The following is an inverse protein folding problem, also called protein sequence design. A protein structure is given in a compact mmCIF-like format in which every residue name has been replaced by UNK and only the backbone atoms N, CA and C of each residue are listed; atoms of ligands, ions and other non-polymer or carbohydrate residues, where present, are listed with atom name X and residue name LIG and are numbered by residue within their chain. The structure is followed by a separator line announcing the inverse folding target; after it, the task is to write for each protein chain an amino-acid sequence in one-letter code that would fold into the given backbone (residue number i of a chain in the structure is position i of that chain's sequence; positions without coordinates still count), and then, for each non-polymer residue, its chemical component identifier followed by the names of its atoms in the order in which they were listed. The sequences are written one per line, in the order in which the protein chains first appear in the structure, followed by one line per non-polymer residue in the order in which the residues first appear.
data_IF_379492774652
#
_entry.id   IF_379492774652
#
_cell.length_a   1.000
_cell.length_b   1.000
_cell.length_c   1.000
_cell.angle_alpha   90.00
_cell.angle_beta   90.00
_cell.angle_gamma   90.00
#
_symmetry.space_group_name_H-M   'P 1'
#
loop_
_entity.id
_entity.type
_entity.pdbx_description
1 polymer ?
#
# COMPACT_ATOMS: atom_id res chain seq x y z
N UNK A 1 -17.24 5.61 -1.05
CA UNK A 1 -16.98 7.04 -0.52
C UNK A 1 -16.47 7.59 -2.18
N UNK A 2 -16.71 9.26 -2.35
CA UNK A 2 -16.62 9.98 -3.58
C UNK A 2 -16.25 11.66 -2.88
N UNK A 3 -15.02 11.88 -3.26
CA UNK A 3 -14.59 13.36 -2.86
C UNK A 3 -14.78 13.51 -1.06
N UNK A 4 -14.12 12.33 -0.85
CA UNK A 4 -14.56 11.99 0.86
C UNK A 4 -12.95 12.75 1.48
N UNK A 5 -12.94 13.11 2.59
CA UNK A 5 -11.15 13.14 3.21
C UNK A 5 -11.74 12.44 4.59
N UNK A 6 -10.79 11.53 4.77
CA UNK A 6 -10.43 10.96 6.17
C UNK A 6 -9.28 11.18 6.67
N UNK A 7 -9.29 12.33 7.74
CA UNK A 7 -7.84 13.02 8.52
C UNK A 7 -7.83 12.74 9.45
N UNK A 8 -6.80 12.28 10.22
CA UNK A 8 -6.07 12.40 11.61
C UNK A 8 -6.48 11.43 12.37
N UNK A 9 -7.01 10.73 11.74
CA UNK A 9 -8.04 9.63 12.46
C UNK A 9 -7.01 8.40 13.45
N UNK A 10 -7.08 8.15 14.58
CA UNK A 10 -5.85 7.37 15.31
C UNK A 10 -6.68 6.11 15.61
N UNK A 11 -6.21 5.39 15.26
CA UNK A 11 -6.60 3.74 16.25
C UNK A 11 -5.51 3.00 17.45
N UNK A 12 -5.72 3.51 18.20
CA UNK A 12 -4.85 3.47 19.47
C UNK A 12 -4.46 2.23 19.85
N UNK A 13 -5.08 1.42 19.51
CA UNK A 13 -4.84 -0.13 20.14
C UNK A 13 -4.19 -1.04 18.92
N UNK A 14 -5.06 -0.81 17.64
CA UNK A 14 -4.78 -1.95 16.27
C UNK A 14 -4.89 -1.69 15.00
N UNK A 15 -5.69 -1.49 14.29
CA UNK A 15 -5.44 -1.19 13.26
C UNK A 15 -6.51 -0.74 12.90
N UNK A 16 -6.15 0.06 11.13
CA UNK A 16 -6.68 0.87 10.40
C UNK A 16 -7.31 2.38 10.70
N UNK A 17 -6.63 3.28 10.82
CA UNK A 17 -6.60 4.39 11.53
C UNK A 17 -7.90 5.01 11.02
N UNK A 18 -7.80 4.91 9.57
CA UNK A 18 -9.15 5.19 8.78
C UNK A 18 -10.40 4.45 9.12
N UNK A 19 -10.16 3.45 8.23
CA UNK A 19 -10.86 2.32 8.04
C UNK A 19 -10.17 1.14 8.31
N UNK A 20 -11.68 0.08 8.86
CA UNK A 20 -10.69 -1.66 9.51
C UNK A 20 -12.15 -2.18 8.72
N UNK A 21 -11.66 -3.09 7.32
CA UNK A 21 -12.47 -3.88 6.78
C UNK A 21 -12.34 -5.20 6.98
N UNK A 22 -13.35 -5.88 7.43
CA UNK A 22 -13.18 -7.22 7.90
C UNK A 22 -14.05 -7.92 6.72
N UNK A 23 -13.51 -8.65 5.65
CA UNK A 23 -14.49 -9.36 4.61
C UNK A 23 -15.42 -8.02 3.92
N UNK A 24 -15.22 -6.55 3.75
CA UNK A 24 -16.19 -5.87 3.31
C UNK A 24 -15.59 -5.62 2.04
N UNK A 25 -16.05 -5.01 1.64
CA UNK A 25 -15.78 -3.77 -0.06
C UNK A 25 -15.94 -2.64 0.30
N UNK A 26 -14.60 -1.49 0.12
CA UNK A 26 -14.20 -0.23 0.15
C UNK A 26 -14.71 0.12 -1.53
N UNK A 27 -15.06 1.13 -1.49
CA UNK A 27 -15.01 1.76 -3.07
C UNK A 27 -14.39 3.57 -2.82
N UNK A 28 -13.25 4.44 -3.03
CA UNK A 28 -12.96 5.54 -2.56
C UNK A 28 -12.67 5.98 -4.51
N UNK A 29 -13.26 6.88 -4.57
CA UNK A 29 -13.12 7.67 -6.16
C UNK A 29 -12.49 9.13 -5.38
N UNK A 30 -11.62 10.01 -6.14
CA UNK A 30 -11.50 11.11 -5.85
C UNK A 30 -11.70 11.82 -4.30
N UNK A 31 -10.93 10.87 -3.70
CA UNK A 31 -11.05 10.64 -2.38
C UNK A 31 -9.39 11.44 -1.21
N UNK A 32 -9.05 11.40 -0.18
CA UNK A 32 -8.20 11.66 0.19
C UNK A 32 -7.91 10.87 1.65
N UNK A 33 -7.03 10.65 2.30
CA UNK A 33 -6.63 9.24 3.31
C UNK A 33 -5.45 10.36 4.24
N UNK A 34 -5.68 10.69 4.61
CA UNK A 34 -4.13 11.87 5.14
C UNK A 34 -4.10 12.49 6.87
N UNK A 35 -2.57 11.78 7.00
CA UNK A 35 -2.15 11.69 8.63
C UNK A 35 -2.97 11.25 9.21
N UNK A 36 -3.49 9.95 9.31
CA UNK A 36 -4.05 8.60 9.65
C UNK A 36 -3.16 7.87 10.46
N UNK A 37 -3.45 7.74 11.26
CA UNK A 37 -2.47 6.32 12.24
C UNK A 37 -3.02 5.17 13.04
N UNK A 38 -2.22 4.14 12.96
CA UNK A 38 -2.41 2.97 13.30
C UNK A 38 -1.72 2.02 13.60
N UNK A 39 -1.47 0.87 14.65
CA UNK A 39 -0.24 -0.16 14.20
C UNK A 39 -0.31 -0.91 12.89
N UNK A 40 -1.35 -1.15 12.10
CA UNK A 40 -1.00 -2.05 11.00
C UNK A 40 -2.12 -0.65 10.49
N UNK A 41 -2.17 -0.58 8.60
CA UNK A 41 -2.87 -0.04 8.10
C UNK A 41 -3.35 1.43 8.45
N UNK A 42 -1.94 2.49 8.18
CA UNK A 42 -2.63 4.21 8.99
C UNK A 42 -3.65 4.38 8.56
N UNK A 43 -3.96 4.32 7.54
CA UNK A 43 -5.31 4.49 6.54
C UNK A 43 -6.50 3.62 6.43
N UNK A 44 -6.20 2.23 6.11
CA UNK A 44 -6.81 1.53 6.14
C UNK A 44 -6.34 -0.15 5.99
N UNK A 45 -7.20 -1.10 6.59
CA UNK A 45 -6.96 -2.54 7.05
C UNK A 45 -7.97 -3.11 6.03
N UNK A 46 -7.30 -4.21 5.16
CA UNK A 46 -8.47 -5.19 4.47
C UNK A 46 -7.82 -6.52 5.62
N UNK A 47 -9.09 -6.92 6.03
CA UNK A 47 -8.35 -8.06 6.81
C UNK A 47 -10.02 -8.97 5.64
N UNK A 48 -9.80 -10.40 6.28
CA UNK A 48 -10.63 -11.75 6.35
C UNK A 48 -11.18 -11.39 4.44
N UNK A 49 -10.36 -11.13 3.64
CA UNK A 49 -10.49 -11.00 2.26
C UNK A 49 -11.70 -9.84 1.79
N UNK A 50 -11.21 -8.70 2.58
CA UNK A 50 -11.73 -7.38 2.51
C UNK A 50 -11.28 -6.63 1.22
N UNK A 51 -11.57 -6.12 0.40
CA UNK A 51 -11.65 -5.35 -0.43
C UNK A 51 -11.36 -3.91 -0.79
N UNK A 52 -10.68 -3.63 -1.74
CA UNK A 52 -10.45 -1.93 -1.91
C UNK A 52 -10.76 -1.95 -3.33
N UNK A 53 -10.77 -0.63 -3.66
CA UNK A 53 -11.32 -0.24 -5.34
C UNK A 53 -10.67 1.42 -4.63
N UNK A 54 -9.64 1.92 -5.66
CA UNK A 54 -9.32 2.99 -5.87
C UNK A 54 -9.13 3.78 -6.60
N UNK A 55 -9.63 4.78 -6.79
CA UNK A 55 -9.69 5.92 -8.20
C UNK A 55 -9.12 6.81 -7.71
N UNK A 56 -8.31 7.59 -8.72
CA UNK A 56 -7.53 9.30 -7.99
C UNK A 56 -7.71 9.66 -6.84
N UNK A 57 -7.01 8.64 -5.94
CA UNK A 57 -7.32 8.63 -5.09
C UNK A 57 -6.13 9.30 -4.19
N UNK A 58 -5.86 10.17 -3.09
CA UNK A 58 -4.42 10.57 -2.30
C UNK A 58 -4.57 9.95 -1.00
N UNK A 59 -2.92 8.87 -0.65
CA UNK A 59 -2.93 8.58 0.82
C UNK A 59 -1.51 9.37 0.89
N UNK A 60 -1.37 10.25 1.88
CA UNK A 60 -0.65 11.26 2.27
C UNK A 60 -0.43 10.95 3.79
N UNK A 61 0.80 11.13 4.34
CA UNK A 61 1.32 11.40 5.33
C UNK A 61 0.83 10.24 6.21
N UNK A 62 0.43 8.65 5.96
CA UNK A 62 -0.46 7.85 7.10
C UNK A 62 0.92 7.28 7.58
N UNK A 63 0.38 7.16 8.73
CA UNK A 63 1.23 6.30 9.75
C UNK A 63 1.48 5.36 10.63
N UNK A 64 1.94 3.89 10.39
CA UNK A 64 2.02 2.59 11.00
C UNK A 64 3.19 2.31 11.26
N UNK A 65 3.07 0.76 12.33
CA UNK A 65 4.35 0.03 12.35
C UNK A 65 4.28 -1.00 11.05
N UNK A 66 3.21 -1.74 10.45
CA UNK A 66 3.45 -2.04 9.18
C UNK A 66 2.13 -1.27 8.10
N UNK A 67 2.60 -1.20 7.19
CA UNK A 67 1.73 -0.47 6.22
C UNK A 67 1.21 0.79 6.53
N UNK A 68 2.20 1.91 6.22
CA UNK A 68 1.65 3.33 6.31
C UNK A 68 0.40 3.71 6.05
N UNK A 69 0.13 3.58 4.54
CA UNK A 69 -1.29 3.31 4.24
C UNK A 69 -2.07 2.55 4.28
N UNK A 70 -1.86 1.44 4.01
CA UNK A 70 -2.65 -0.12 3.57
C UNK A 70 -1.60 -1.26 4.26
N UNK A 71 -2.84 -1.54 5.01
CA UNK A 71 -2.18 -3.41 5.99
C UNK A 71 -3.34 -4.17 5.19
N UNK A 72 -2.66 -5.10 4.58
CA UNK A 72 -3.47 -6.23 3.72
C UNK A 72 -3.54 -7.43 4.14
N UNK A 73 -4.38 -8.12 4.48
CA UNK A 73 -4.16 -9.63 5.48
C UNK A 73 -5.36 -10.55 4.79
N UNK A 74 -4.60 -11.50 4.72
CA UNK A 74 -5.63 -13.06 4.13
C UNK A 74 -6.28 -12.62 3.51
N UNK A 75 -5.98 -12.77 2.04
CA UNK A 75 -6.57 -13.05 0.95
C UNK A 75 -7.16 -11.37 0.65
N UNK A 76 -7.24 -10.11 1.46
CA UNK A 76 -7.49 -9.21 0.91
C UNK A 76 -6.92 -8.40 -0.12
N UNK A 77 -7.43 -7.68 -1.13
CA UNK A 77 -7.40 -6.95 -2.38
C UNK A 77 -7.46 -5.79 -2.63
N UNK A 78 -6.42 -5.14 -2.83
CA UNK A 78 -6.39 -3.65 -3.34
C UNK A 78 -6.14 -3.44 -5.03
N UNK A 79 -6.83 -2.76 -5.67
CA UNK A 79 -6.91 -2.14 -7.07
C UNK A 79 -6.38 -0.93 -6.81
N UNK A 80 -5.91 -0.43 -7.61
CA UNK A 80 -6.17 0.95 -8.25
C UNK A 80 -6.43 1.09 -9.46
N UNK A 81 -6.66 2.08 -9.66
CA UNK A 81 -6.48 2.62 -11.04
C UNK A 81 -6.78 3.86 -11.48
N UNK A 82 -6.52 4.53 -12.65
CA UNK A 82 -6.91 5.72 -13.16
C UNK A 82 -8.01 5.81 -13.79
N UNK A 83 -8.86 6.58 -13.27
CA UNK A 83 -10.66 7.10 -14.11
C UNK A 83 -10.39 8.31 -15.10
N UNK A 84 -9.14 8.87 -14.68
CA UNK A 84 -8.79 10.48 -15.57
C UNK A 84 -8.06 10.74 -16.62
N UNK A 85 -8.66 11.58 -17.49
CA UNK A 85 -7.57 12.28 -18.19
C UNK A 85 -6.31 13.59 -17.86
N UNK A 86 -5.63 13.24 -17.55
CA UNK A 86 -4.64 14.38 -17.11
C UNK A 86 -3.33 14.18 -16.55
N UNK A 87 -2.55 14.80 -16.60
CA UNK A 87 -0.96 14.72 -15.97
C UNK A 87 -0.82 14.11 -14.57
N UNK A 88 -2.03 14.57 -13.63
CA UNK A 88 -1.95 14.21 -12.13
C UNK A 88 -3.67 13.45 -11.81
N UNK A 89 -4.35 12.68 -13.05
CA UNK A 89 -4.82 11.79 -12.82
C UNK A 89 -4.18 10.62 -12.09
N UNK A 90 -4.54 9.43 -11.59
CA UNK A 90 -4.52 8.32 -10.94
C UNK A 90 -3.87 8.59 -9.20
N UNK A 91 -4.20 7.02 -8.97
CA UNK A 91 -3.81 6.95 -7.08
C UNK A 91 -2.58 7.58 -6.42
N UNK A 92 -2.49 8.40 -6.04
CA UNK A 92 -1.15 8.96 -5.50
C UNK A 92 -0.70 8.02 -3.69
N UNK A 93 0.47 7.23 -3.35
CA UNK A 93 1.03 7.43 -2.21
C UNK A 93 2.36 7.68 -1.90
N UNK A 94 1.50 9.15 -1.25
CA UNK A 94 2.74 10.40 -0.96
C UNK A 94 3.25 10.55 0.45
N UNK A 95 4.64 10.03 0.83
CA UNK A 95 5.26 10.24 2.21
C UNK A 95 4.53 9.38 3.45
N UNK A 96 3.97 8.24 2.53
CA UNK A 96 3.31 7.36 4.25
C UNK A 96 5.05 6.69 4.68
N UNK A 97 4.39 6.32 6.15
CA UNK A 97 5.84 5.70 6.67
C UNK A 97 5.57 4.90 7.77
N UNK A 98 6.43 3.32 7.50
CA UNK A 98 5.69 2.65 8.50
C UNK A 98 7.49 2.21 9.43
N UNK A 99 6.83 1.80 10.34
CA UNK A 99 8.45 1.72 11.31
C UNK A 99 9.30 0.44 10.77
N UNK A 100 8.45 -0.41 10.36
CA UNK A 100 8.77 -1.90 10.24
C UNK A 100 8.68 -2.03 8.55
N UNK A 101 7.69 -2.32 8.26
CA UNK A 101 7.52 -2.82 6.68
C UNK A 101 6.43 -2.13 5.89
N UNK A 102 6.41 -2.00 4.52
CA UNK A 102 6.05 -1.46 3.62
C UNK A 102 5.10 -0.16 4.19
N UNK A 103 6.57 1.01 3.76
CA UNK A 103 6.10 2.30 4.06
C UNK A 103 4.76 2.68 3.82
N UNK A 104 3.95 2.34 2.80
CA UNK A 104 3.01 2.98 1.74
C UNK A 104 1.94 1.59 2.11
N UNK A 105 2.39 0.12 1.87
CA UNK A 105 1.56 -1.08 1.52
C UNK A 105 2.60 -2.10 1.96
N UNK A 106 1.80 -2.72 3.15
CA UNK A 106 1.77 -4.09 3.58
C UNK A 106 1.32 -5.28 3.00
N UNK A 107 1.40 -6.37 2.47
CA UNK A 107 0.65 -7.19 2.29
C UNK A 107 0.74 -8.61 2.55
N UNK A 108 0.54 -9.33 3.60
CA UNK A 108 0.54 -10.58 3.64
C UNK A 108 -0.81 -11.69 3.14
N UNK A 109 -0.39 -12.25 2.39
CA UNK A 109 -1.13 -13.69 1.63
C UNK A 109 -2.06 -12.74 1.11
N UNK A 110 -2.49 -11.71 0.67
CA UNK A 110 -2.82 -11.25 -0.34
C UNK A 110 -2.59 -10.54 -1.46
N UNK A 111 -3.33 -9.58 -2.35
CA UNK A 111 -3.08 -9.27 -3.75
C UNK A 111 -3.12 -7.55 -3.76
N UNK A 112 -1.97 -6.90 -4.16
CA UNK A 112 -1.66 -5.78 -4.69
C UNK A 112 -1.95 -5.56 -6.29
N UNK A 113 -3.48 -5.40 -6.85
CA UNK A 113 -3.08 -4.50 -7.89
C UNK A 113 -3.07 -3.06 -8.76
N UNK A 114 -1.88 -2.60 -8.82
CA UNK A 114 -1.60 -1.18 -8.84
C UNK A 114 -1.81 -0.95 -10.89
N UNK A 115 -2.99 -0.71 -10.92
CA UNK A 115 -3.21 -0.05 -12.26
C UNK A 115 -2.11 1.50 -12.63
N UNK A 116 -2.42 1.94 -13.82
CA UNK A 116 -1.92 2.91 -14.73
C UNK A 116 -2.07 4.20 -13.80
N UNK A 117 -0.91 5.18 -13.89
CA UNK A 117 -1.35 5.99 -13.40
C UNK A 117 -0.93 6.48 -11.76
N UNK A 118 -0.64 5.33 -11.12
CA UNK A 118 -0.81 4.82 -9.80
C UNK A 118 0.73 5.21 -9.30
N UNK A 119 1.09 5.88 -8.57
CA UNK A 119 2.42 6.69 -7.99
C UNK A 119 2.60 6.14 -6.51
N UNK A 120 4.20 5.70 -6.02
CA UNK A 120 3.90 5.58 -4.89
C UNK A 120 5.69 6.50 -4.54
N UNK A 121 5.77 7.78 -3.86
CA UNK A 121 6.69 8.19 -3.93
C UNK A 121 7.04 8.75 -2.41
N UNK A 122 8.36 9.14 -1.75
CA UNK A 122 8.72 9.33 -0.87
C UNK A 122 8.14 8.79 0.66
N UNK A 123 7.62 7.42 -0.17
CA UNK A 123 7.48 6.35 1.09
C UNK A 123 7.88 5.68 1.96
N UNK A 124 8.59 5.96 3.31
CA UNK A 124 9.78 5.18 3.98
C UNK A 124 9.15 3.63 5.11
N UNK A 125 9.79 2.67 4.97
CA UNK A 125 10.24 1.38 5.85
C UNK A 125 11.22 1.17 6.16
N UNK A 126 11.25 0.11 7.50
CA UNK A 126 12.86 -0.85 7.51
C UNK A 126 12.86 -1.23 6.44
N UNK A 127 11.67 -2.34 5.75
CA UNK A 127 11.75 -3.20 5.04
C UNK A 127 10.55 -2.62 3.85
N UNK A 128 11.17 -2.63 2.43
CA UNK A 128 10.38 -1.67 1.08
C UNK A 128 9.66 -0.42 1.36
N UNK A 129 10.41 0.51 0.88
CA UNK A 129 10.04 2.07 1.40
C UNK A 129 8.49 1.96 0.88
N UNK A 130 7.94 1.38 -0.18
CA UNK A 130 6.95 1.84 -0.64
C UNK A 130 5.82 0.75 -0.24
N UNK A 131 6.45 -0.60 -0.88
CA UNK A 131 5.57 -2.07 -0.60
C UNK A 131 6.74 -2.88 -0.08
N UNK A 132 6.17 -4.20 0.83
CA UNK A 132 6.71 -5.28 1.27
C UNK A 132 5.67 -5.88 1.17
N UNK A 133 6.09 -7.20 0.82
CA UNK A 133 5.09 -8.30 0.32
C UNK A 133 5.47 -9.41 1.60
N UNK A 134 4.30 -10.21 1.72
CA UNK A 134 4.86 -11.56 2.46
C UNK A 134 4.03 -12.47 2.01
N UNK A 135 4.42 -13.88 1.64
CA UNK A 135 3.96 -15.27 1.41
C UNK A 135 4.02 -15.91 2.74
N UNK A 136 2.90 -15.54 3.59
CA UNK A 136 2.97 -16.71 4.41
C UNK A 136 3.46 -18.45 4.55
N UNK A 137 2.80 -18.88 5.03
CA UNK A 137 2.82 -20.43 5.04
C UNK A 137 1.76 -21.23 4.64
N UNK A 138 2.20 -21.70 3.95
CA UNK A 138 1.57 -22.39 2.92
C UNK A 138 0.27 -21.33 1.98
N UNK A 139 0.46 -19.88 2.12
CA UNK A 139 0.37 -18.79 1.05
C UNK A 139 0.93 -18.38 0.09
N UNK A 140 0.25 -17.40 -0.70
CA UNK A 140 0.71 -16.32 -1.83
C UNK A 140 0.38 -14.99 -1.06
N UNK A 141 1.80 -14.07 -1.07
CA UNK A 141 1.64 -12.30 -1.95
C UNK A 141 1.40 -12.61 -3.63
N UNK A 142 0.65 -11.88 -3.99
CA UNK A 142 0.26 -11.14 -5.42
C UNK A 142 0.65 -9.99 -5.74
N UNK A 143 1.66 -9.46 -6.40
CA UNK A 143 1.71 -8.35 -6.57
C UNK A 143 1.92 -8.08 -8.21
N UNK A 144 0.46 -6.57 -9.02
CA UNK A 144 0.73 -6.71 -10.28
C UNK A 144 1.04 -5.38 -10.13
N UNK A 145 1.53 -4.89 -11.26
CA UNK A 145 2.20 -3.35 -11.46
C UNK A 145 1.83 -3.16 -13.06
N UNK A 146 0.92 -2.04 -13.36
CA UNK A 146 0.90 -1.90 -14.73
C UNK A 146 0.90 -0.32 -14.66
N UNK A 147 1.64 0.33 -15.37
CA UNK A 147 1.89 1.73 -15.58
C UNK A 147 2.25 2.13 -14.61
N UNK A 148 2.61 1.73 -13.13
CA UNK A 148 2.95 2.44 -11.82
C UNK A 148 4.29 3.14 -12.15
N UNK A 149 4.48 4.12 -10.78
CA UNK A 149 5.72 5.00 -10.74
C UNK A 149 5.82 4.70 -9.65
N UNK A 150 7.15 4.20 -9.04
CA UNK A 150 7.79 4.31 -7.50
C UNK A 150 9.18 4.90 -7.74
N UNK A 151 8.70 6.23 -6.78
CA UNK A 151 9.67 7.51 -6.79
C UNK A 151 10.12 7.57 -5.30
N UNK A 152 11.35 7.88 -5.12
CA UNK A 152 11.94 8.42 -3.95
C UNK A 152 11.84 7.92 -2.55
N UNK A 153 11.27 6.62 -2.78
CA UNK A 153 11.38 5.79 -1.57
C UNK A 153 12.09 5.29 -1.09
N UNK A 154 12.50 5.31 0.37
CA UNK A 154 13.35 4.57 0.67
C UNK A 154 13.27 3.64 2.06
N UNK A 155 14.21 2.57 2.19
CA UNK A 155 13.86 1.48 2.68
C UNK A 155 15.32 1.25 3.41
N UNK A 156 15.91 0.13 4.45
CA UNK A 156 17.22 -0.64 4.61
C UNK A 156 17.33 -1.33 3.84
N UNK A 157 16.03 -2.28 3.46
CA UNK A 157 15.73 -3.12 2.80
C UNK A 157 14.79 -3.13 1.58
N UNK A 158 15.49 -2.92 0.29
CA UNK A 158 14.12 -2.69 -0.61
C UNK A 158 13.68 -1.53 -0.79
N UNK A 159 14.39 -0.09 -1.55
CA UNK A 159 14.32 1.38 -1.30
C UNK A 159 12.61 1.39 -1.90
N UNK A 160 12.16 0.79 -2.72
CA UNK A 160 10.51 0.53 -3.26
C UNK A 160 10.18 -0.48 -2.87
N UNK A 161 10.45 -1.82 -3.09
CA UNK A 161 9.75 -3.26 -3.17
C UNK A 161 10.81 -4.25 -2.10
N UNK A 162 9.88 -4.67 -1.41
CA UNK A 162 10.68 -6.09 -0.42
C UNK A 162 9.40 -7.08 -0.80
N UNK A 163 9.97 -8.12 -0.95
CA UNK A 163 9.53 -9.20 -0.83
C UNK A 163 10.31 -10.24 0.11
N UNK A 164 9.85 -11.04 0.77
CA UNK A 164 9.80 -12.22 1.45
C UNK A 164 8.62 -13.43 1.54
N UNK A 165 9.72 -14.63 1.76
CA UNK A 165 7.99 -16.19 1.82
C UNK A 165 8.30 -16.58 3.10
N UNK A 166 7.90 -17.26 3.57
CA UNK A 166 8.26 -18.50 4.79
C UNK A 166 8.02 -19.89 3.98
N UNK A 167 8.53 -20.77 4.81
CA UNK A 167 8.32 -22.39 4.22
C UNK A 167 7.17 -22.46 3.30
N UNK A 168 6.74 -23.02 2.07
CA UNK A 168 5.64 -23.32 1.40
C UNK A 168 5.24 -22.07 1.25
N UNK A 169 5.35 -20.98 1.77
CA UNK A 169 4.97 -19.64 1.06
C UNK A 169 5.25 -18.97 -0.49
N UNK A 170 4.89 -18.44 -1.24
CA UNK A 170 5.38 -17.63 -2.38
C UNK A 170 4.95 -16.16 -2.35
N UNK A 171 5.85 -15.56 -3.13
CA UNK A 171 5.52 -14.04 -3.40
C UNK A 171 5.64 -14.21 -4.65
N UNK A 172 3.95 -13.50 -5.94
CA UNK A 172 3.97 -13.83 -6.76
C UNK A 172 4.37 -12.39 -7.64
N UNK A 173 4.84 -11.59 -8.30
CA UNK A 173 5.32 -10.35 -8.99
C UNK A 173 4.85 -10.36 -10.29
N UNK A 174 4.01 -9.50 -11.17
CA UNK A 174 4.15 -9.04 -12.53
C UNK A 174 4.41 -7.58 -13.02
N UNK A 175 5.17 -6.95 -13.71
CA UNK A 175 5.26 -5.51 -14.37
C UNK A 175 5.43 -5.14 -15.56
N UNK A 176 4.52 -4.23 -15.86
CA UNK A 176 4.63 -4.10 -17.50
C UNK A 176 4.34 -2.05 -17.09
N UNK A 177 5.10 -1.51 -17.90
CA UNK A 177 5.29 -0.26 -18.00
C UNK A 177 5.74 0.97 -16.94
N UNK A 178 6.42 -0.06 -15.89
CA UNK A 178 6.83 0.35 -14.65
C UNK A 178 7.89 1.03 -14.33
N UNK A 179 7.98 2.65 -13.95
CA UNK A 179 9.09 3.40 -13.60
C UNK A 179 9.85 3.20 -12.23
N UNK A 180 10.80 2.62 -12.10
CA UNK A 180 11.88 3.11 -10.53
C UNK A 180 12.79 4.16 -10.03
N UNK A 181 12.33 5.04 -9.89
CA UNK A 181 13.22 6.29 -10.13
C UNK A 181 13.65 6.87 -8.37
N UNK A 182 14.99 6.74 -8.41
CA UNK A 182 15.61 7.54 -6.87
C UNK A 182 14.77 6.60 -5.62
N UNK A 183 14.98 5.67 -5.48
CA UNK A 183 14.37 5.17 -4.51
C UNK A 183 15.71 4.30 -3.79
N UNK A 184 15.99 4.43 -2.62
CA UNK A 184 16.70 4.07 -2.25
C UNK A 184 16.95 2.91 -0.68
N UNK A 185 18.00 2.15 -0.71
CA UNK A 185 18.22 1.50 -0.08
C UNK A 185 19.59 1.83 1.14
N UNK A 186 19.60 1.35 2.16
CA UNK A 186 20.60 1.44 2.93
C UNK A 186 21.25 0.29 3.03
N UNK A 187 20.76 -0.97 2.93
CA UNK A 187 21.44 -2.37 3.25
C UNK A 187 20.31 -3.12 1.71
N UNK A 188 21.51 -4.39 1.77
CA UNK A 188 20.43 -5.20 0.47
C UNK A 188 21.72 -5.22 -0.68
#
# INVERSE_FOLDING_TARGET
ATGTTFRKNVATSNYGGGIYSAGGSIVLVDSRMEENKAAGGGAIILAGGGTASVTDTAFAANTATNGGAFFIDKNGVLTTASGGVGTDAGTLFDGNSATTNGGAVYVQNGTVDLGSGTRLQGNQAAKGGAIYALGGKDASAKLTFAGTVFGKNSGTYGGAVYSSASVGGTVNAAASDVVFEGNTATSG
#
